data_IF_452328423485
#
_entry.id   IF_452328423485
#
_cell.length_a   1.000
_cell.length_b   1.000
_cell.length_c   1.000
_cell.angle_alpha   90.00
_cell.angle_beta   90.00
_cell.angle_gamma   90.00
#
_symmetry.space_group_name_H-M   'P 1'
#
loop_
_entity.id
_entity.type
_entity.pdbx_description
1 polymer ?
#
# COMPACT_ATOMS: atom_id res chain seq x y z
N UNK A 1 -3.75 -3.90 -16.81
CA UNK A 1 -2.42 -2.92 -16.92
C UNK A 1 -3.04 -1.81 -15.34
N UNK A 2 -1.77 -2.23 -14.44
CA UNK A 2 -2.39 -1.09 -12.91
C UNK A 2 -1.51 0.31 -13.48
N UNK A 3 -2.43 1.02 -12.34
CA UNK A 3 -2.29 2.24 -12.56
C UNK A 3 -0.47 2.28 -12.11
N UNK A 4 -0.27 3.11 -12.58
CA UNK A 4 1.46 3.65 -12.43
C UNK A 4 1.58 4.05 -10.90
N UNK A 5 2.29 3.49 -9.93
CA UNK A 5 2.20 3.99 -8.58
C UNK A 5 3.33 5.23 -8.56
N UNK A 6 3.16 6.09 -7.73
CA UNK A 6 4.28 7.02 -7.28
C UNK A 6 5.55 6.18 -6.43
N UNK A 7 6.37 6.86 -6.32
CA UNK A 7 7.68 5.74 -5.63
C UNK A 7 7.09 5.64 -4.51
N UNK A 8 6.52 6.91 -3.97
CA UNK A 8 6.21 6.93 -2.61
C UNK A 8 4.97 5.59 -2.02
N UNK A 9 4.41 6.28 -2.68
CA UNK A 9 3.08 4.59 -2.59
C UNK A 9 3.74 3.41 -2.83
N UNK A 10 4.85 2.63 -3.80
CA UNK A 10 5.52 1.63 -3.78
C UNK A 10 5.95 1.15 -2.66
N UNK A 11 6.68 2.46 -1.37
CA UNK A 11 7.56 2.18 -0.34
C UNK A 11 6.16 2.26 0.66
N UNK A 12 5.17 2.69 0.56
CA UNK A 12 3.97 2.72 1.58
C UNK A 12 3.28 1.76 1.39
N UNK A 13 3.42 0.66 0.20
CA UNK A 13 2.91 -0.71 -0.11
C UNK A 13 3.71 -1.72 0.25
N UNK A 14 5.27 -1.85 0.00
CA UNK A 14 6.19 -2.52 0.56
C UNK A 14 6.04 -2.28 2.23
N UNK A 15 5.34 -1.22 2.91
CA UNK A 15 5.59 -1.25 4.34
C UNK A 15 4.65 -2.19 4.63
N UNK A 16 2.84 -1.84 3.96
CA UNK A 16 1.81 -2.40 4.33
C UNK A 16 1.60 -4.08 4.34
N UNK A 17 2.78 -4.36 3.01
CA UNK A 17 3.22 -5.44 3.04
C UNK A 17 3.64 -6.36 3.70
N UNK A 18 4.44 -5.65 4.45
CA UNK A 18 5.58 -6.23 5.51
C UNK A 18 4.79 -6.35 6.97
N UNK A 19 4.04 -5.39 7.66
CA UNK A 19 3.46 -5.02 8.70
C UNK A 19 2.28 -4.98 8.75
N UNK A 20 1.37 -5.14 7.59
CA UNK A 20 -0.26 -4.86 7.71
C UNK A 20 -0.68 -4.13 8.90
N UNK A 21 -1.85 -4.54 8.99
CA UNK A 21 -2.61 -3.67 10.73
C UNK A 21 -1.80 -4.17 11.78
N UNK A 22 -0.72 -4.88 11.83
CA UNK A 22 0.12 -4.80 12.94
C UNK A 22 0.77 -3.91 13.53
N UNK A 23 1.34 -2.81 12.61
CA UNK A 23 1.47 -1.35 13.23
C UNK A 23 0.96 -0.02 11.85
N UNK A 24 0.49 1.41 12.79
CA UNK A 24 0.38 2.15 11.83
C UNK A 24 1.29 2.57 10.80
N UNK A 25 1.03 3.15 9.84
CA UNK A 25 1.78 3.75 8.97
C UNK A 25 2.33 5.13 9.23
N UNK A 26 3.38 5.06 8.87
CA UNK A 26 4.18 6.53 9.40
C UNK A 26 3.35 7.59 8.51
N UNK A 27 3.45 8.98 8.86
CA UNK A 27 2.69 9.75 8.59
C UNK A 27 3.01 10.50 6.97
N UNK A 28 4.56 10.01 7.34
CA UNK A 28 4.76 10.58 6.19
C UNK A 28 4.26 9.58 4.68
N UNK A 29 3.88 8.70 4.59
CA UNK A 29 2.75 7.65 3.92
C UNK A 29 1.78 7.67 3.49
N UNK A 30 1.04 8.71 5.00
CA UNK A 30 -0.44 9.23 4.44
C UNK A 30 -0.63 9.46 3.17
N UNK A 31 0.28 10.70 2.60
CA UNK A 31 -1.38 11.09 1.62
C UNK A 31 -0.50 9.63 0.56
N UNK A 32 0.34 8.84 0.21
CA UNK A 32 0.62 7.68 -0.47
C UNK A 32 -0.64 6.80 -0.29
N UNK A 33 -0.76 6.46 0.69
CA UNK A 33 -1.95 5.38 1.49
C UNK A 33 -3.06 5.78 1.05
N UNK A 34 -3.28 7.57 0.50
CA UNK A 34 -4.49 7.71 0.14
C UNK A 34 -5.12 6.94 -1.68
N UNK A 35 -3.42 7.50 -2.11
CA UNK A 35 -3.45 6.87 -3.42
C UNK A 35 -3.64 5.55 -3.53
N UNK A 36 -2.76 4.80 -2.67
CA UNK A 36 -3.07 3.03 -2.57
C UNK A 36 -4.91 2.85 -2.19
N UNK A 37 -5.34 3.29 -1.47
CA UNK A 37 -6.81 3.08 -0.95
C UNK A 37 -7.54 3.37 -2.02
N UNK A 38 -7.53 4.72 -3.08
CA UNK A 38 -7.94 5.36 -4.60
C UNK A 38 -8.24 3.53 -5.66
N UNK A 39 -6.88 3.59 -5.37
CA UNK A 39 -6.89 2.55 -6.71
C UNK A 39 -7.11 0.80 -6.34
N UNK A 40 -7.03 0.89 -5.21
CA UNK A 40 -7.80 -0.19 -4.34
C UNK A 40 -7.05 -1.14 -4.24
N UNK A 41 -5.11 -1.29 -4.13
CA UNK A 41 -4.40 -2.18 -3.66
C UNK A 41 -3.97 -2.10 -2.39
N UNK A 42 -4.75 -1.11 -1.35
CA UNK A 42 -4.72 -1.48 0.03
C UNK A 42 -6.12 -1.00 0.54
N UNK A 43 -6.26 -1.55 1.68
CA UNK A 43 -8.17 -1.31 2.45
C UNK A 43 -7.30 -0.77 4.25
N UNK A 44 -8.43 0.26 4.67
CA UNK A 44 -7.92 -0.16 5.82
C UNK A 44 -8.55 -0.88 7.34
N UNK A 45 -7.40 -1.34 7.97
CA UNK A 45 -8.41 -2.00 9.02
C UNK A 45 -8.08 -1.26 10.34
N UNK A 46 -8.06 -0.12 10.61
CA UNK A 46 -7.91 0.73 11.47
C UNK A 46 -7.31 2.11 11.30
N UNK A 47 -7.53 2.91 12.52
CA UNK A 47 -6.72 3.90 12.36
C UNK A 47 -5.42 3.98 12.55
N UNK A 48 -5.11 4.64 10.82
CA UNK A 48 -3.53 4.86 10.16
C UNK A 48 -3.21 3.36 10.11
N UNK A 49 -3.66 2.32 9.99
CA UNK A 49 -3.59 1.25 9.91
C UNK A 49 -4.55 0.45 8.70
N UNK A 50 -3.16 -0.17 7.51
CA UNK A 50 -3.69 -0.86 6.74
C UNK A 50 -3.24 -2.05 6.25
N UNK A 51 -4.10 -2.95 5.38
CA UNK A 51 -3.94 -4.33 4.92
C UNK A 51 -3.54 -4.60 3.29
N UNK A 52 -2.33 -5.21 2.66
CA UNK A 52 -2.54 -5.20 1.23
C UNK A 52 -4.04 -5.84 0.46
N UNK A 53 -4.15 -5.69 -0.27
CA UNK A 53 -5.55 -5.98 -1.31
C UNK A 53 -4.48 -7.76 -2.24
N UNK A 54 -5.31 -8.67 -2.69
CA UNK A 54 -4.96 -9.00 -3.63
C UNK A 54 -4.09 -8.16 -4.93
N UNK A 55 -4.96 -7.48 -5.43
CA UNK A 55 -4.05 -6.34 -6.47
C UNK A 55 -3.00 -5.75 -6.08
N UNK A 56 -2.68 -5.59 -4.81
CA UNK A 56 -1.43 -4.71 -4.17
C UNK A 56 -0.71 -5.60 -4.46
N UNK A 57 -0.54 -7.22 -3.78
CA UNK A 57 0.36 -8.06 -3.13
C UNK A 57 0.29 -8.32 -5.12
N UNK A 58 -0.12 -8.65 -5.90
CA UNK A 58 0.06 -8.91 -7.14
C UNK A 58 0.77 -7.72 -8.15
N UNK A 59 1.04 -6.21 -7.68
CA UNK A 59 1.14 -5.93 -7.99
C UNK A 59 3.07 -5.61 -7.56
N UNK A 60 3.03 -5.66 -6.64
CA UNK A 60 4.31 -5.94 -5.74
C UNK A 60 5.45 -7.10 -6.34
N UNK A 61 4.45 -8.18 -6.57
CA UNK A 61 5.27 -9.47 -7.35
C UNK A 61 5.26 -9.08 -8.86
N UNK A 62 4.58 -8.44 -9.22
CA UNK A 62 5.36 -7.53 -10.89
C UNK A 62 6.32 -7.18 -10.90
N UNK A 63 6.07 -5.98 -9.97
CA UNK A 63 7.46 -4.80 -9.85
C UNK A 63 8.52 -5.25 -9.68
N UNK A 64 8.71 -6.42 -8.84
CA UNK A 64 10.19 -6.65 -8.71
C UNK A 64 11.03 -7.95 -8.75
N UNK A 65 9.95 -8.55 -10.22
CA UNK A 65 10.62 -9.93 -11.26
C UNK A 65 11.30 -9.02 -12.52
#
# INVERSE_FOLDING_TARGET
MFPILSPEAIEALKWIDQFGSGRPLPAAFRPALEELLNDGFAYLSGPDRADITDDGSAYLSDAYD
#
